data_IF_682162235694
#
_entry.id   IF_682162235694
#
_cell.length_a   1.000
_cell.length_b   1.000
_cell.length_c   1.000
_cell.angle_alpha   90.00
_cell.angle_beta   90.00
_cell.angle_gamma   90.00
#
_symmetry.space_group_name_H-M   'P 1'
#
loop_
_entity.id
_entity.type
_entity.pdbx_description
1 polymer ?
#
# COMPACT_ATOMS: atom_id res chain seq x y z
N UNK A 1 9.74 15.04 -16.70
CA UNK A 1 10.63 13.82 -16.89
C UNK A 1 9.90 12.81 -17.06
N UNK A 2 10.14 11.74 -17.76
CA UNK A 2 9.09 10.39 -18.03
C UNK A 2 9.46 9.88 -17.15
N UNK A 3 8.56 9.05 -16.70
CA UNK A 3 8.45 7.52 -15.60
C UNK A 3 9.23 6.28 -16.14
N UNK A 4 10.14 5.99 -15.38
CA UNK A 4 10.74 4.34 -16.02
C UNK A 4 10.19 3.20 -14.72
N UNK A 5 9.96 3.49 -13.88
CA UNK A 5 9.44 2.77 -12.99
C UNK A 5 7.80 3.02 -11.96
N UNK A 6 7.14 2.28 -11.80
CA UNK A 6 6.08 2.48 -10.62
C UNK A 6 6.02 1.49 -9.56
N UNK A 7 6.23 1.87 -8.58
CA UNK A 7 6.11 0.63 -7.43
C UNK A 7 4.38 1.10 -6.74
N UNK A 8 3.95 0.10 -6.57
CA UNK A 8 2.78 -0.29 -5.78
C UNK A 8 2.97 -0.64 -3.86
N UNK A 9 2.18 0.08 -3.01
CA UNK A 9 2.21 -0.71 -2.01
C UNK A 9 1.01 -1.95 -2.00
N UNK A 10 0.61 -2.42 -1.02
CA UNK A 10 -0.24 -4.14 -0.84
C UNK A 10 -1.79 -3.83 -0.35
N UNK A 11 -1.54 -3.03 1.00
CA UNK A 11 -2.38 -3.04 2.08
C UNK A 11 -3.59 -2.23 1.37
N UNK A 12 -4.89 -2.23 1.04
CA UNK A 12 -5.63 -0.79 1.10
C UNK A 12 -5.28 0.00 -0.07
N UNK A 13 -4.47 -0.62 -1.25
CA UNK A 13 -3.67 -0.36 -2.67
C UNK A 13 -4.10 -1.37 -3.80
N UNK A 14 -3.45 -2.38 -3.22
CA UNK A 14 -3.80 -3.50 -3.94
C UNK A 14 -4.80 -4.92 -3.68
N UNK A 15 -4.85 -4.80 -2.63
CA UNK A 15 -5.68 -5.12 -1.44
C UNK A 15 -6.22 -5.02 -0.65
N UNK A 16 -7.52 -5.64 -0.43
CA UNK A 16 -9.24 -5.40 0.15
C UNK A 16 -8.66 -5.93 1.56
N UNK A 17 -8.27 -5.47 2.58
CA UNK A 17 -7.56 -5.74 3.83
C UNK A 17 -9.32 -6.04 4.49
N UNK A 18 -10.08 -6.20 4.36
CA UNK A 18 -11.57 -6.64 5.03
C UNK A 18 -11.55 -7.79 5.63
N UNK A 19 -11.09 -8.66 4.67
CA UNK A 19 -11.58 -10.21 5.14
C UNK A 19 -9.90 -10.12 6.83
N UNK A 20 -9.24 -9.23 6.98
CA UNK A 20 -8.37 -9.52 7.60
C UNK A 20 -8.79 -9.07 8.96
N UNK A 21 -9.53 -7.66 8.94
CA UNK A 21 -10.08 -7.48 9.90
C UNK A 21 -10.85 -7.79 10.36
N UNK A 22 -12.17 -8.57 9.65
CA UNK A 22 -13.10 -9.55 10.51
C UNK A 22 -12.58 -10.45 11.00
N UNK A 23 -11.12 -10.98 10.50
CA UNK A 23 -10.98 -12.26 11.43
C UNK A 23 -9.94 -11.69 13.08
N UNK A 24 -9.60 -11.05 12.55
CA UNK A 24 -9.27 -10.30 13.85
C UNK A 24 -10.31 -9.60 14.95
N UNK A 25 -11.31 -8.93 14.24
CA UNK A 25 -12.56 -8.76 15.27
C UNK A 25 -13.29 -10.01 15.88
N UNK A 26 -13.26 -11.12 15.36
CA UNK A 26 -13.71 -12.62 15.32
C UNK A 26 -13.07 -13.13 16.38
N UNK A 27 -11.27 -13.01 16.57
CA UNK A 27 -10.60 -13.48 17.71
C UNK A 27 -10.26 -12.99 19.02
N UNK A 28 -10.56 -11.07 18.26
CA UNK A 28 -10.52 -10.56 19.48
C UNK A 28 -12.18 -10.29 20.56
N UNK A 29 -12.98 -11.51 20.01
CA UNK A 29 -14.61 -11.51 20.32
C UNK A 29 -15.35 -10.12 19.77
N UNK A 30 -15.17 -9.49 19.10
CA UNK A 30 -15.57 -8.46 18.70
C UNK A 30 -16.24 -8.19 17.50
N UNK A 31 -17.20 -7.46 16.74
CA UNK A 31 -18.31 -7.07 15.49
C UNK A 31 -17.02 -6.76 15.28
N UNK A 32 -16.85 -7.22 13.84
CA UNK A 32 -16.39 -5.85 12.87
C UNK A 32 -16.76 -4.66 12.90
N UNK A 33 -17.63 -4.00 13.06
CA UNK A 33 -18.10 -2.93 12.51
C UNK A 33 -17.37 -1.74 14.16
N UNK A 34 -17.14 -2.60 14.74
CA UNK A 34 -16.36 -2.00 16.20
C UNK A 34 -14.86 -1.76 16.05
N UNK A 35 -14.14 -2.64 14.91
CA UNK A 35 -12.90 -2.67 15.08
C UNK A 35 -12.67 -1.41 13.71
N UNK A 36 -13.70 -1.46 12.76
CA UNK A 36 -13.51 -0.06 11.94
C UNK A 36 -13.88 1.28 12.40
N UNK A 37 -14.93 1.51 13.59
CA UNK A 37 -15.04 3.10 14.25
C UNK A 37 -13.89 3.05 15.01
N UNK A 38 -13.02 1.97 16.15
CA UNK A 38 -11.92 1.92 16.59
C UNK A 38 -10.49 2.52 15.25
N UNK A 39 -10.90 1.99 14.02
CA UNK A 39 -9.96 2.54 13.64
C UNK A 39 -9.69 3.71 13.17
N UNK A 40 -11.12 3.95 12.91
CA UNK A 40 -11.53 5.76 12.05
C UNK A 40 -11.10 6.54 13.29
N UNK A 41 -11.40 6.22 14.63
CA UNK A 41 -10.80 7.28 15.74
C UNK A 41 -8.93 7.32 15.73
N UNK A 42 -8.49 6.05 15.83
CA UNK A 42 -6.82 5.89 15.32
C UNK A 42 -6.57 6.65 13.90
N UNK A 43 -6.90 6.64 12.91
CA UNK A 43 -7.04 7.73 12.11
C UNK A 43 -6.79 8.86 11.94
N UNK A 44 -8.15 9.49 12.85
CA UNK A 44 -8.35 10.94 12.83
C UNK A 44 -7.38 11.70 14.15
N UNK A 45 -6.80 10.75 14.94
CA UNK A 45 -6.08 11.12 16.11
C UNK A 45 -4.59 10.40 15.15
N UNK A 46 -4.18 10.10 14.26
CA UNK A 46 -3.31 9.87 13.77
C UNK A 46 -2.09 8.83 14.08
N UNK A 47 -2.42 8.23 14.98
CA UNK A 47 -1.64 7.25 15.68
C UNK A 47 -1.65 6.11 14.88
N UNK A 48 -0.90 5.13 15.41
CA UNK A 48 -0.34 4.01 14.61
C UNK A 48 -1.67 3.30 15.08
N UNK A 49 -1.68 2.32 13.94
CA UNK A 49 -3.63 1.37 13.90
C UNK A 49 -3.31 0.20 15.31
N UNK A 50 -1.80 0.31 15.13
CA UNK A 50 -2.04 -0.68 17.14
C UNK A 50 -2.78 -0.21 18.09
N UNK A 51 -2.65 1.02 17.89
CA UNK A 51 -3.50 1.66 19.14
C UNK A 51 -4.71 1.43 19.26
N UNK A 52 -5.39 0.81 17.83
CA UNK A 52 -6.97 0.64 17.94
C UNK A 52 -7.84 -0.15 19.21
N UNK A 53 -6.79 -0.96 19.47
CA UNK A 53 -6.59 -2.47 20.85
C UNK A 53 -6.79 -1.30 21.78
N UNK A 54 -5.77 -0.59 22.07
CA UNK A 54 -5.77 0.06 23.41
C UNK A 54 -6.94 0.58 23.49
N UNK A 55 -7.77 1.37 22.34
CA UNK A 55 -8.99 2.26 22.70
C UNK A 55 -10.18 1.05 22.72
N UNK A 56 -9.71 0.00 22.37
CA UNK A 56 -11.11 -0.94 22.63
C UNK A 56 -11.02 -2.06 24.06
N UNK A 57 -9.48 -1.05 25.00
CA UNK A 57 -9.17 -2.36 25.97
C UNK A 57 -9.12 -3.37 25.67
N UNK A 58 -8.74 -4.19 24.72
CA UNK A 58 -8.78 -5.55 24.28
C UNK A 58 -7.12 -5.75 24.22
N UNK A 59 -6.20 -6.95 24.82
CA UNK A 59 -5.04 -7.28 23.89
C UNK A 59 -5.15 -7.17 22.25
N UNK A 60 -4.24 -6.99 21.56
CA UNK A 60 -3.99 -7.38 20.24
C UNK A 60 -3.80 -9.04 20.03
N UNK A 61 -4.91 -9.14 18.58
CA UNK A 61 -4.59 -10.86 18.83
C UNK A 61 -3.06 -11.23 18.76
N UNK A 62 -3.23 -12.41 19.36
CA UNK A 62 -1.39 -12.29 19.53
C UNK A 62 -0.73 -13.25 17.63
N UNK A 63 -0.08 -12.85 16.82
CA UNK A 63 0.59 -13.13 15.89
C UNK A 63 -0.31 -12.60 14.64
N UNK A 64 -0.36 -11.42 14.20
CA UNK A 64 -1.04 -10.54 13.09
C UNK A 64 -0.25 -10.98 12.17
N UNK A 65 0.74 -11.25 11.85
CA UNK A 65 2.05 -11.41 10.64
C UNK A 65 1.66 -12.81 10.10
N UNK A 66 1.36 -13.87 11.20
CA UNK A 66 1.87 -15.21 11.03
C UNK A 66 0.39 -15.85 10.47
N UNK A 67 -0.79 -15.08 10.72
CA UNK A 67 -1.87 -15.95 10.87
C UNK A 67 -2.89 -15.31 9.61
N UNK A 68 -2.05 -14.18 8.77
CA UNK A 68 -2.81 -13.36 7.31
C UNK A 68 -2.51 -14.55 6.27
N UNK A 69 -3.44 -14.93 5.41
CA UNK A 69 -2.98 -15.72 4.32
C UNK A 69 -3.86 -14.74 3.63
N UNK A 70 -2.85 -14.43 2.15
CA UNK A 70 -3.06 -13.82 1.27
C UNK A 70 -4.34 -14.67 0.12
N UNK A 71 -5.21 -14.04 -0.41
CA UNK A 71 -5.89 -14.55 -1.85
C UNK A 71 -6.51 -13.83 -2.69
N UNK A 72 -6.23 -14.70 -3.95
CA UNK A 72 -6.69 -13.97 -5.07
C UNK A 72 -8.00 -12.71 -5.38
N UNK A 73 -9.02 -13.67 -4.13
CA UNK A 73 -9.92 -12.87 -3.95
C UNK A 73 -10.11 -11.68 -3.04
N UNK A 74 -9.09 -11.40 -2.44
CA UNK A 74 -8.70 -10.19 -1.42
C UNK A 74 -8.04 -9.20 -2.31
N UNK A 75 -7.51 -9.35 -3.64
CA UNK A 75 -7.69 -8.03 -4.61
C UNK A 75 -8.37 -7.36 -4.82
N UNK A 76 -8.30 -6.06 -4.70
CA UNK A 76 -9.15 -4.77 -5.29
C UNK A 76 -9.59 -5.93 -7.25
N UNK A 77 -10.41 -5.06 -7.58
CA UNK A 77 -11.42 -5.75 -8.64
C UNK A 77 -10.31 -4.66 -9.88
N UNK A 78 -9.65 -3.89 -9.69
CA UNK A 78 -9.07 -3.03 -10.81
C UNK A 78 -7.29 -3.26 -10.99
N UNK A 79 -7.04 -4.12 -9.92
CA UNK A 79 -5.63 -3.82 -9.04
C UNK A 79 -4.76 -5.12 -10.71
N UNK A 80 -5.12 -6.31 -10.67
CA UNK A 80 -4.38 -7.02 -11.69
C UNK A 80 -4.58 -6.18 -13.46
N UNK A 81 -5.47 -5.46 -13.56
CA UNK A 81 -5.55 -4.65 -14.87
C UNK A 81 -5.27 -4.06 -14.63
N UNK A 82 -4.73 -2.70 -13.76
CA UNK A 82 -3.70 -1.46 -13.56
C UNK A 82 -2.33 -1.96 -13.70
N UNK A 83 -1.92 -2.86 -13.11
CA UNK A 83 -0.51 -3.79 -13.27
C UNK A 83 -0.29 -4.01 -14.57
N UNK A 84 -1.10 -4.34 -15.58
CA UNK A 84 -0.96 -4.87 -16.73
C UNK A 84 -0.26 -3.55 -17.44
N UNK A 85 -1.73 -2.95 -17.40
CA UNK A 85 -1.52 -1.37 -18.22
C UNK A 85 -1.03 -0.63 -18.02
N UNK A 86 -0.35 -0.63 -16.76
CA UNK A 86 1.00 -0.02 -16.57
C UNK A 86 2.68 -0.27 -17.14
N UNK A 87 2.44 -1.79 -16.55
CA UNK A 87 3.54 -2.58 -17.77
C UNK A 87 3.34 -2.41 -18.88
N UNK A 88 2.66 -2.34 -19.48
CA UNK A 88 1.75 -2.36 -20.96
C UNK A 88 2.27 -0.75 -21.76
N UNK A 89 2.68 0.18 -20.86
CA UNK A 89 2.88 1.59 -20.73
C UNK A 89 5.00 1.26 -20.98
N UNK A 90 5.31 0.03 -21.10
CA UNK A 90 6.91 -0.34 -20.65
C UNK A 90 7.77 0.26 -19.68
N UNK A 91 6.62 0.45 -18.44
CA UNK A 91 7.62 0.88 -17.35
C UNK A 91 7.96 -0.45 -16.19
N UNK A 92 8.66 -0.09 -15.67
CA UNK A 92 8.75 -1.27 -14.39
C UNK A 92 8.09 -1.41 -13.61
N UNK A 93 7.10 -2.39 -13.04
CA UNK A 93 6.18 -2.73 -12.39
C UNK A 93 6.93 -3.28 -11.46
N UNK A 94 6.66 -2.45 -9.65
CA UNK A 94 7.21 -2.74 -8.41
C UNK A 94 5.54 -3.21 -7.69
N UNK A 95 5.75 -4.00 -6.79
CA UNK A 95 5.10 -4.43 -5.43
C UNK A 95 6.07 -4.70 -4.36
N UNK A 96 6.19 -3.60 -3.58
CA UNK A 96 6.28 -3.46 -2.37
C UNK A 96 5.57 -2.36 -0.92
N UNK A 97 6.14 -2.72 0.21
CA UNK A 97 4.92 -2.34 1.50
C UNK A 97 5.23 -2.83 2.26
N UNK A 98 5.11 -2.45 3.38
CA UNK A 98 5.37 -3.08 5.06
C UNK A 98 4.45 -4.30 5.60
N UNK A 99 4.98 -5.41 4.34
CA UNK A 99 4.32 -6.58 4.14
C UNK A 99 5.13 -7.79 5.25
N UNK A 100 5.02 -8.58 5.39
CA UNK A 100 5.73 -9.74 5.78
C UNK A 100 6.37 -10.54 4.27
N UNK A 101 7.11 -11.51 4.82
CA UNK A 101 7.90 -11.97 3.49
C UNK A 101 6.59 -12.92 2.69
N UNK A 102 5.80 -13.87 3.53
CA UNK A 102 5.05 -14.62 2.56
C UNK A 102 4.18 -13.97 1.91
N UNK A 103 3.95 -12.47 1.72
CA UNK A 103 3.32 -11.40 0.82
C UNK A 103 4.05 -11.90 -0.70
N UNK A 104 5.19 -11.88 -0.96
CA UNK A 104 6.32 -12.16 -1.50
C UNK A 104 5.95 -13.27 -2.48
N UNK A 105 5.86 -14.54 -1.73
CA UNK A 105 5.49 -15.61 -1.89
C UNK A 105 4.50 -16.14 -2.59
N UNK A 106 3.15 -15.62 -2.00
CA UNK A 106 1.75 -15.10 -2.53
C UNK A 106 1.94 -15.14 -3.71
N UNK A 107 2.78 -13.25 -3.98
CA UNK A 107 2.38 -12.56 -5.33
C UNK A 107 3.15 -13.01 -5.78
N UNK A 108 4.00 -14.02 -5.69
CA UNK A 108 4.74 -14.74 -7.24
C UNK A 108 4.08 -16.13 -7.67
N UNK A 109 3.75 -16.59 -6.80
CA UNK A 109 2.76 -18.35 -6.54
C UNK A 109 1.61 -17.62 -7.99
N UNK A 110 0.68 -16.43 -7.18
CA UNK A 110 -0.04 -16.30 -8.07
C UNK A 110 0.08 -14.83 -9.67
N UNK A 111 1.38 -15.36 -9.65
CA UNK A 111 2.23 -14.47 -11.03
C UNK A 111 1.44 -13.19 -11.01
N UNK A 112 1.50 -12.61 -10.23
CA UNK A 112 0.73 -10.66 -10.18
C UNK A 112 1.83 -10.27 -11.36
N UNK A 113 1.46 -9.57 -12.12
CA UNK A 113 2.17 -8.79 -13.48
C UNK A 113 3.03 -7.39 -12.03
N UNK A 114 4.25 -8.17 -11.86
CA UNK A 114 5.23 -7.17 -11.53
C UNK A 114 6.64 -7.76 -11.74
N UNK A 115 7.67 -6.96 -12.07
CA UNK A 115 8.85 -7.17 -12.38
C UNK A 115 9.74 -7.17 -11.06
N UNK A 116 9.10 -6.38 -10.28
CA UNK A 116 9.90 -6.26 -9.02
C UNK A 116 8.80 -7.00 -7.70
N UNK A 117 8.83 -7.65 -6.84
CA UNK A 117 7.83 -7.84 -5.62
C UNK A 117 8.93 -8.16 -3.97
N UNK A 118 8.89 -7.02 -3.48
CA UNK A 118 9.34 -7.21 -2.05
C UNK A 118 8.80 -6.87 -1.08
N UNK A 119 9.34 -6.89 -0.10
CA UNK A 119 8.40 -6.46 1.31
C UNK A 119 9.55 -5.66 2.26
N UNK A 120 8.71 -4.95 3.14
CA UNK A 120 9.73 -4.13 5.00
C UNK A 120 10.41 -5.65 5.10
N UNK A 121 10.06 -6.67 5.29
CA UNK A 121 10.73 -7.67 6.38
C UNK A 121 11.96 -8.44 5.11
N UNK A 122 11.91 -8.28 3.98
CA UNK A 122 13.19 -8.58 2.88
C UNK A 122 13.82 -7.70 2.83
N UNK A 123 13.50 -6.01 2.91
CA UNK A 123 14.43 -4.78 2.76
C UNK A 123 14.88 -4.54 4.41
N UNK A 124 14.67 -5.32 5.53
CA UNK A 124 14.97 -5.04 6.78
C UNK A 124 14.42 -3.73 6.93
N UNK A 125 14.04 -3.17 6.76
CA UNK A 125 13.59 -1.52 6.90
C UNK A 125 11.53 -1.41 6.91
N UNK A 126 10.86 -0.77 6.90
CA UNK A 126 9.56 -0.21 6.60
C UNK A 126 9.50 1.18 6.70
N UNK A 127 8.33 1.31 6.23
CA UNK A 127 7.47 2.93 5.93
C UNK A 127 7.34 3.51 7.54
N UNK A 128 7.30 4.69 7.09
CA UNK A 128 7.73 5.40 6.57
C UNK A 128 9.32 6.12 6.93
N UNK A 129 10.33 5.23 6.90
CA UNK A 129 11.86 5.39 6.91
C UNK A 129 11.78 5.81 5.79
N UNK A 130 12.32 7.36 5.41
CA UNK A 130 13.07 7.10 4.26
C UNK A 130 13.87 6.59 3.22
N UNK A 131 14.94 5.47 4.11
CA UNK A 131 15.54 4.39 3.72
C UNK A 131 14.60 3.69 2.60
N UNK A 132 13.36 2.74 3.21
CA UNK A 132 12.58 2.77 2.44
C UNK A 132 12.10 2.87 1.30
N UNK A 133 12.46 4.14 0.79
CA UNK A 133 12.22 4.65 -0.43
C UNK A 133 13.30 4.69 -1.36
N UNK A 134 14.41 4.52 -0.57
CA UNK A 134 15.87 4.88 -1.22
C UNK A 134 16.32 3.40 -1.55
N UNK A 135 15.82 2.10 -1.05
CA UNK A 135 15.83 0.83 -1.28
C UNK A 135 14.88 0.26 -2.32
N UNK A 136 13.91 1.33 -2.67
CA UNK A 136 12.69 1.19 -3.86
C UNK A 136 13.31 1.85 -5.03
N UNK A 137 14.00 2.99 -4.85
CA UNK A 137 15.13 3.26 -6.02
C UNK A 137 16.08 2.69 -6.51
N UNK A 138 17.03 2.07 -5.18
CA UNK A 138 17.65 1.24 -6.07
C UNK A 138 17.28 -0.14 -6.66
N UNK A 139 15.94 -0.58 -6.58
CA UNK A 139 15.50 -1.35 -6.99
C UNK A 139 14.41 -0.96 -8.24
N UNK A 140 14.46 0.10 -8.61
CA UNK A 140 13.99 0.47 -9.78
C UNK A 140 14.83 1.02 -10.79
N UNK A 141 16.40 1.16 -10.39
CA UNK A 141 17.69 1.16 -11.00
C UNK A 141 17.78 2.36 -11.89
N UNK A 142 16.88 3.70 -11.38
CA UNK A 142 16.61 4.87 -12.26
C UNK A 142 16.77 5.96 -11.08
N UNK A 143 16.83 7.21 -11.64
CA UNK A 143 16.95 8.54 -10.37
C UNK A 143 15.51 8.46 -9.55
N UNK A 144 15.11 8.77 -8.65
CA UNK A 144 13.93 9.09 -7.92
C UNK A 144 12.89 9.90 -8.48
N UNK A 145 13.28 10.43 -9.00
CA UNK A 145 12.25 11.31 -10.06
C UNK A 145 11.68 10.51 -11.40
N UNK A 146 12.34 9.47 -11.72
CA UNK A 146 11.98 8.46 -12.70
C UNK A 146 10.68 7.62 -11.92
N UNK A 147 10.92 7.47 -10.81
CA UNK A 147 10.04 6.45 -10.24
C UNK A 147 9.06 7.38 -9.52
N UNK A 148 7.47 6.44 -9.77
CA UNK A 148 6.58 6.37 -8.89
C UNK A 148 6.46 6.28 -7.67
N UNK A 149 5.44 5.96 -6.88
CA UNK A 149 4.75 5.40 -5.49
C UNK A 149 3.58 5.64 -5.51
N UNK A 150 2.84 4.13 -5.19
CA UNK A 150 1.44 4.49 -5.52
C UNK A 150 0.87 4.12 -3.83
N UNK A 151 0.27 4.54 -3.10
CA UNK A 151 -0.09 4.32 -1.88
C UNK A 151 -1.55 4.75 -1.49
N UNK A 152 -2.33 4.22 -0.50
CA UNK A 152 -3.49 4.73 0.20
C UNK A 152 -2.88 5.63 1.50
N UNK A 153 -1.88 5.06 2.26
CA UNK A 153 -1.72 6.55 3.39
C UNK A 153 -0.87 7.48 2.84
N UNK A 154 -1.17 8.74 3.17
CA UNK A 154 -0.55 9.90 3.38
C UNK A 154 0.96 9.97 4.03
N UNK A 155 0.52 9.37 5.35
CA UNK A 155 1.46 9.62 6.69
C UNK A 155 2.71 8.41 6.14
N UNK A 156 2.14 7.39 5.30
CA UNK A 156 3.44 6.46 5.06
C UNK A 156 3.72 6.02 3.86
N UNK A 157 3.26 6.66 2.92
CA UNK A 157 3.39 6.50 1.62
C UNK A 157 3.57 7.95 0.70
N UNK A 158 2.34 8.55 0.93
CA UNK A 158 2.54 9.65 -0.16
C UNK A 158 3.89 10.81 0.43
N UNK A 159 3.34 11.33 1.27
CA UNK A 159 4.56 12.22 2.26
C UNK A 159 6.17 11.96 2.14
N UNK A 160 5.92 10.49 3.06
CA UNK A 160 7.44 10.03 2.74
C UNK A 160 7.92 9.57 1.02
N UNK A 161 6.89 9.31 0.38
CA UNK A 161 7.65 8.81 -0.97
C UNK A 161 8.35 10.69 -1.64
N UNK A 162 7.12 11.77 -1.88
CA UNK A 162 7.65 12.69 -2.46
C UNK A 162 8.65 13.41 -1.42
N UNK A 163 8.88 13.14 -0.26
CA UNK A 163 10.10 13.43 0.50
C UNK A 163 11.87 12.66 0.20
N UNK A 164 11.36 12.11 -0.32
CA UNK A 164 12.50 10.91 -1.14
C UNK A 164 12.56 11.55 -2.21
N UNK A 165 11.81 12.09 -2.70
CA UNK A 165 12.09 12.61 -4.55
C UNK A 165 11.70 11.98 -5.14
N UNK A 166 10.70 11.19 -5.33
CA UNK A 166 9.45 9.93 -5.98
C UNK A 166 8.30 11.38 -6.56
N UNK A 167 7.61 10.55 -7.89
CA UNK A 167 6.58 10.97 -7.72
C UNK A 167 5.45 10.19 -7.07
N UNK A 168 4.72 10.97 -6.06
CA UNK A 168 4.06 10.09 -4.78
C UNK A 168 2.29 10.36 -5.44
N UNK A 169 2.03 9.39 -5.54
CA UNK A 169 0.77 9.00 -5.94
C UNK A 169 -0.48 8.31 -4.97
N UNK A 170 -1.43 9.20 -4.38
CA UNK A 170 -2.61 8.75 -3.51
C UNK A 170 -3.51 7.64 -4.21
N UNK A 171 -3.89 6.89 -3.66
CA UNK A 171 -5.40 5.95 -3.86
C UNK A 171 -6.19 6.02 -2.71
N UNK A 172 -7.36 6.55 -3.03
CA UNK A 172 -8.18 7.35 -2.00
C UNK A 172 -9.10 6.12 -1.79
N UNK A 173 -8.61 4.98 -1.19
CA UNK A 173 -9.25 3.93 -0.65
C UNK A 173 -9.42 3.08 0.51
N UNK A 174 -9.82 2.27 1.18
CA UNK A 174 -9.51 2.18 2.71
C UNK A 174 -9.94 3.38 3.31
N UNK A 175 -10.13 2.37 4.66
CA UNK A 175 -9.97 3.84 5.87
C UNK A 175 -9.19 4.87 5.74
N UNK A 176 -7.86 4.86 5.36
CA UNK A 176 -7.03 5.86 5.66
C UNK A 176 -7.01 6.53 4.73
N UNK A 177 -7.03 5.96 3.19
CA UNK A 177 -7.01 6.86 1.59
C UNK A 177 -8.69 7.44 2.00
N UNK A 178 -9.22 7.32 2.31
CA UNK A 178 -10.76 8.18 2.46
C UNK A 178 -10.40 8.97 3.50
N UNK A 179 -9.95 8.87 4.81
CA UNK A 179 -10.36 9.74 5.43
C UNK A 179 -8.72 10.98 5.74
N UNK A 180 -7.98 10.27 5.03
CA UNK A 180 -7.00 11.30 4.89
C UNK A 180 -6.92 12.23 3.96
N UNK A 181 -6.94 13.49 3.74
CA UNK A 181 -6.90 14.56 2.33
C UNK A 181 -5.68 14.24 2.05
N UNK A 182 -6.13 14.39 0.11
CA UNK A 182 -4.73 13.85 -0.57
C UNK A 182 -4.36 15.27 -0.27
N UNK A 183 -2.91 15.57 0.00
CA UNK A 183 -2.13 16.51 0.17
C UNK A 183 -1.03 17.13 -0.92
N UNK A 184 -0.91 18.34 -0.78
CA UNK A 184 -0.22 19.11 -2.17
C UNK A 184 0.77 18.31 -2.88
N UNK A 185 1.80 17.88 -1.76
CA UNK A 185 2.91 16.91 -2.73
C UNK A 185 2.87 15.77 -3.09
N UNK A 186 1.53 15.17 -3.28
CA UNK A 186 1.29 14.27 -4.19
C UNK A 186 0.71 14.83 -5.48
N UNK A 187 1.45 14.01 -5.99
CA UNK A 187 1.85 14.27 -7.84
C UNK A 187 0.26 13.99 -8.27
N UNK A 188 -0.65 13.38 -8.18
CA UNK A 188 -1.66 12.71 -8.48
C UNK A 188 -2.66 12.20 -7.46
N UNK A 189 -3.80 12.70 -7.11
CA UNK A 189 -4.67 11.24 -6.42
C UNK A 189 -5.90 10.69 -7.34
N UNK A 190 -6.22 9.72 -6.41
CA UNK A 190 -7.44 9.00 -7.54
C UNK A 190 -8.27 8.10 -6.80
N UNK A 191 -9.45 7.80 -6.67
CA UNK A 191 -10.33 7.08 -6.05
C UNK A 191 -10.20 5.51 -6.43
N UNK A 192 -10.10 5.13 -7.38
CA UNK A 192 -9.37 3.91 -7.74
C UNK A 192 -7.77 3.44 -8.62
N UNK A 193 -7.89 2.03 -9.50
CA UNK A 193 -6.80 2.60 -10.07
C UNK A 193 -7.22 2.27 -11.40
N UNK A 194 -7.98 2.49 -12.15
CA UNK A 194 -8.71 1.82 -13.39
C UNK A 194 -8.21 3.02 -14.12
N UNK A 195 -7.85 4.35 -14.16
CA UNK A 195 -7.47 5.24 -14.82
C UNK A 195 -5.72 5.64 -14.38
N UNK A 196 -5.54 4.76 -13.66
CA UNK A 196 -3.78 5.25 -13.61
C UNK A 196 -2.97 5.34 -14.48
N UNK A 197 -2.90 3.75 -15.30
CA UNK A 197 -2.43 3.82 -16.49
C UNK A 197 -2.50 5.11 -17.50
N UNK A 198 -3.42 5.81 -17.95
CA UNK A 198 -4.03 6.52 -18.81
C UNK A 198 -2.93 8.06 -18.03
N UNK A 199 -2.94 8.48 -16.93
CA UNK A 199 -3.09 9.25 -15.92
C UNK A 199 -1.04 9.52 -15.98
N UNK A 200 -0.40 8.45 -15.69
CA UNK A 200 0.82 8.41 -16.20
C UNK A 200 1.55 8.59 -17.40
N UNK A 201 0.38 8.15 -18.70
CA UNK A 201 0.89 8.54 -19.90
C UNK A 201 1.21 9.69 -20.31
N UNK A 202 -0.22 10.49 -19.37
CA UNK A 202 -0.17 11.97 -19.22
C UNK A 202 1.07 12.65 -18.66
N UNK A 203 1.90 12.31 -18.14
CA UNK A 203 2.67 13.05 -17.19
C UNK A 203 4.03 13.71 -17.70
N UNK A 204 4.28 14.73 -18.05
CA UNK A 204 5.33 15.45 -18.54
C UNK A 204 6.53 15.04 -18.21
#
# INVERSE_FOLDING_TARGET
MALRAVFFDVGETLVDEERWWRLFAERAGLQPHVIWAALGVTIERGENHNELWGHLGVDPPSSWANDVSYEVGDLYPDAIACLESVRGLGLLVGIVGNQPALMEHWARTEALPADVISSSASLGVKKPDRRFFELVVELAECAASEVAYVGDRVDYDVLPAAAAGLAAIHVRRGPWGMLQATPAEATIGFDDLASLADALASLP
#
